data_IF_310097971590
#
_entry.id   IF_310097971590
#
_cell.length_a   1.000
_cell.length_b   1.000
_cell.length_c   1.000
_cell.angle_alpha   90.00
_cell.angle_beta   90.00
_cell.angle_gamma   90.00
#
_symmetry.space_group_name_H-M   'P 1'
#
loop_
_entity.id
_entity.type
_entity.pdbx_description
1 polymer ?
#
# COMPACT_ATOMS: atom_id res chain seq x y z
N UNK A 1 -10.98 33.54 -38.82
CA UNK A 1 -9.91 34.68 -38.38
C UNK A 1 -10.53 35.21 -37.30
N UNK A 2 -9.95 35.06 -36.09
CA UNK A 2 -9.49 35.90 -34.36
C UNK A 2 -8.88 35.12 -33.41
N UNK A 3 -7.79 35.26 -33.75
CA UNK A 3 -6.60 35.02 -32.45
C UNK A 3 -6.87 35.40 -31.41
N UNK A 4 -7.22 34.78 -30.41
CA UNK A 4 -7.33 34.83 -29.06
C UNK A 4 -5.94 34.69 -28.52
N UNK A 5 -4.95 35.99 -28.50
CA UNK A 5 -3.80 36.63 -28.05
C UNK A 5 -3.59 35.83 -26.16
N UNK A 6 -3.33 34.90 -26.40
CA UNK A 6 -2.81 35.03 -24.63
C UNK A 6 -1.80 36.33 -24.18
N UNK A 7 -2.49 37.12 -23.37
CA UNK A 7 -1.75 38.03 -22.48
C UNK A 7 -0.93 37.44 -21.71
N UNK A 8 0.71 37.46 -22.12
CA UNK A 8 1.73 36.83 -21.71
C UNK A 8 2.13 38.08 -20.62
N UNK A 9 1.69 37.96 -19.14
CA UNK A 9 2.32 38.66 -18.72
C UNK A 9 3.65 39.00 -18.45
N UNK A 10 4.05 40.42 -18.24
CA UNK A 10 5.40 41.16 -18.68
C UNK A 10 6.20 40.42 -16.89
N UNK A 11 7.44 39.64 -17.71
CA UNK A 11 8.12 39.29 -16.67
C UNK A 11 8.25 40.50 -15.60
N UNK A 12 8.49 40.07 -14.34
CA UNK A 12 8.07 41.01 -13.11
C UNK A 12 9.96 40.93 -12.97
N UNK A 13 10.42 42.40 -12.91
CA UNK A 13 11.76 42.65 -12.89
C UNK A 13 11.82 42.02 -11.64
N UNK A 14 13.26 41.62 -11.43
CA UNK A 14 14.03 40.98 -10.06
C UNK A 14 13.27 41.60 -8.69
N UNK A 15 13.82 42.73 -8.99
CA UNK A 15 13.60 43.71 -7.92
C UNK A 15 11.87 43.89 -7.43
N UNK A 16 10.92 43.75 -7.76
CA UNK A 16 9.70 43.59 -7.83
C UNK A 16 9.70 42.58 -7.24
N UNK A 17 10.36 41.36 -7.55
CA UNK A 17 10.08 39.62 -7.25
C UNK A 17 10.33 39.91 -5.55
N UNK A 18 11.76 40.48 -5.61
CA UNK A 18 12.10 40.71 -4.40
C UNK A 18 11.71 41.46 -3.13
N UNK A 19 10.97 42.50 -3.70
CA UNK A 19 9.77 43.09 -2.85
C UNK A 19 9.07 42.58 -2.46
N UNK A 20 7.95 41.44 -3.06
CA UNK A 20 7.13 40.69 -3.13
C UNK A 20 6.81 39.66 -2.14
N UNK A 21 8.35 39.23 -2.06
CA UNK A 21 8.83 37.85 -1.72
C UNK A 21 8.91 38.58 0.08
N UNK A 22 9.63 39.44 0.03
CA UNK A 22 9.96 39.97 1.57
C UNK A 22 8.51 40.45 1.97
N UNK A 23 7.74 41.04 1.57
CA UNK A 23 6.11 41.70 1.44
C UNK A 23 5.65 39.97 2.43
N UNK A 24 5.87 38.99 1.45
CA UNK A 24 5.11 37.67 1.80
C UNK A 24 5.51 37.07 3.07
N UNK A 25 6.96 37.35 3.05
CA UNK A 25 7.87 37.18 4.32
C UNK A 25 7.55 37.69 5.66
N UNK A 26 6.97 38.47 5.60
CA UNK A 26 6.70 39.62 6.62
C UNK A 26 5.28 39.47 7.12
N UNK A 27 4.35 39.17 6.30
CA UNK A 27 2.65 38.65 6.31
C UNK A 27 2.81 37.40 7.07
N UNK A 28 3.69 36.39 6.07
CA UNK A 28 3.76 35.26 6.94
C UNK A 28 4.56 34.76 8.22
N UNK A 29 5.14 35.68 8.82
CA UNK A 29 5.68 36.56 10.13
C UNK A 29 5.03 36.63 11.26
N UNK A 30 4.36 37.61 10.95
CA UNK A 30 3.49 38.52 11.85
C UNK A 30 1.68 37.08 11.84
N UNK A 31 1.92 36.43 10.78
CA UNK A 31 0.88 35.31 11.31
C UNK A 31 1.49 34.35 12.26
N UNK A 32 2.72 34.01 12.47
CA UNK A 32 3.23 33.19 12.97
C UNK A 32 3.37 33.46 14.52
N UNK A 33 4.02 34.96 14.79
CA UNK A 33 3.82 35.51 16.51
C UNK A 33 2.64 35.71 16.94
N UNK A 34 1.23 35.90 15.92
CA UNK A 34 -0.13 35.74 16.36
C UNK A 34 -0.64 34.37 17.16
N UNK A 35 -0.04 33.13 17.10
CA UNK A 35 -0.97 32.00 17.28
C UNK A 35 -0.81 31.85 18.79
N UNK A 36 -1.50 31.77 19.66
CA UNK A 36 -1.17 31.17 21.01
C UNK A 36 -0.09 29.76 20.94
N UNK A 37 0.82 30.02 21.69
CA UNK A 37 1.89 28.76 21.77
C UNK A 37 0.69 27.65 22.40
N UNK A 38 0.79 26.42 21.90
CA UNK A 38 -0.01 25.49 22.43
C UNK A 38 0.97 25.25 23.55
N UNK A 39 0.09 24.79 24.70
CA UNK A 39 0.79 24.17 25.96
C UNK A 39 1.12 23.23 26.03
N UNK A 40 1.98 22.74 26.51
CA UNK A 40 2.95 21.26 26.78
C UNK A 40 2.28 20.15 26.64
N UNK A 41 1.13 20.66 27.37
CA UNK A 41 -0.21 19.64 27.79
C UNK A 41 -0.85 19.11 26.08
N UNK A 42 -1.25 20.21 26.05
CA UNK A 42 -1.83 20.01 24.12
C UNK A 42 -0.98 19.08 23.85
N UNK A 43 0.42 19.55 23.32
CA UNK A 43 1.49 19.44 22.36
C UNK A 43 1.92 17.29 22.70
N UNK A 44 1.76 17.19 23.67
CA UNK A 44 1.59 15.82 24.78
C UNK A 44 0.68 14.39 24.03
N UNK A 45 -0.79 15.67 24.64
CA UNK A 45 -2.13 14.95 24.05
C UNK A 45 -2.00 14.75 22.84
N UNK A 46 -1.68 15.32 21.92
CA UNK A 46 -1.80 15.29 20.02
C UNK A 46 -0.44 13.64 20.01
N UNK A 47 0.83 14.59 20.36
CA UNK A 47 1.64 13.04 20.22
C UNK A 47 1.03 12.08 20.82
N UNK A 48 0.54 11.96 21.91
CA UNK A 48 -0.37 10.64 22.14
C UNK A 48 -1.06 9.82 21.16
N UNK A 49 -2.28 10.41 20.66
CA UNK A 49 -3.24 10.07 20.24
C UNK A 49 -2.32 9.60 18.92
N UNK A 50 -1.90 10.87 17.83
CA UNK A 50 -0.82 10.25 17.02
C UNK A 50 0.19 8.75 16.99
N UNK A 51 0.42 8.31 18.33
CA UNK A 51 1.26 7.08 18.64
C UNK A 51 0.11 6.23 18.72
N UNK A 52 -0.91 6.34 19.73
CA UNK A 52 -2.33 5.53 19.49
C UNK A 52 -2.80 5.08 18.29
N UNK A 53 -3.21 5.87 17.16
CA UNK A 53 -3.11 6.07 15.88
C UNK A 53 -1.97 5.07 15.17
N UNK A 54 -1.11 5.17 15.35
CA UNK A 54 0.04 4.55 14.29
C UNK A 54 0.20 3.12 14.86
N UNK A 55 -0.02 2.72 16.36
CA UNK A 55 0.01 1.44 17.10
C UNK A 55 -1.16 0.84 16.41
N UNK A 56 -2.55 1.11 16.01
CA UNK A 56 -3.17 0.67 15.60
C UNK A 56 -3.64 0.45 14.61
N UNK A 57 -2.99 1.14 13.36
CA UNK A 57 -2.27 0.98 11.98
C UNK A 57 -1.20 -0.49 11.83
N UNK A 58 -0.47 -0.45 12.83
CA UNK A 58 0.91 -1.26 12.90
C UNK A 58 0.08 -2.23 13.00
N UNK A 59 -1.10 -2.67 14.13
CA UNK A 59 -1.19 -3.84 14.79
C UNK A 59 -2.16 -4.37 13.48
N UNK A 60 -3.38 -3.58 12.58
CA UNK A 60 -4.34 -3.73 11.28
C UNK A 60 -2.91 -4.13 10.70
N UNK A 61 -2.52 -4.14 10.32
CA UNK A 61 -1.03 -3.93 8.95
C UNK A 61 -0.25 -5.53 9.46
N UNK A 62 -0.27 -5.40 11.00
CA UNK A 62 0.16 -7.33 11.32
C UNK A 62 -0.87 -8.48 10.80
N UNK A 63 -2.11 -7.92 11.64
CA UNK A 63 -2.98 -8.83 11.95
C UNK A 63 -3.31 -9.28 10.01
N UNK A 64 -3.45 -8.68 8.74
CA UNK A 64 -3.50 -8.29 7.60
C UNK A 64 -2.71 -9.23 7.04
N UNK A 65 -1.29 -8.89 7.28
CA UNK A 65 -0.53 -10.06 6.94
C UNK A 65 -0.40 -11.60 7.43
N UNK A 66 -0.70 -11.61 8.56
CA UNK A 66 -0.42 -12.63 9.65
C UNK A 66 -1.71 -13.57 8.79
N UNK A 67 -3.06 -13.22 8.51
CA UNK A 67 -4.23 -13.61 8.20
C UNK A 67 -3.62 -14.12 6.66
N UNK A 68 -3.34 -13.53 5.60
CA UNK A 68 -2.59 -13.72 4.28
C UNK A 68 -1.64 -14.61 4.33
N UNK A 69 -0.54 -14.48 5.20
CA UNK A 69 0.09 -15.98 5.06
C UNK A 69 -0.47 -16.93 6.16
N UNK A 70 -1.59 -17.08 5.81
CA UNK A 70 -1.98 -18.20 7.20
C UNK A 70 -3.06 -18.26 5.77
N UNK A 71 -4.06 -17.96 5.25
CA UNK A 71 -3.97 -18.55 3.88
C UNK A 71 -3.66 -18.78 2.79
N UNK A 72 -2.32 -18.65 2.50
CA UNK A 72 -1.29 -19.03 1.65
C UNK A 72 -0.60 -20.34 2.35
N UNK A 73 -0.21 -20.63 3.44
CA UNK A 73 -0.03 -21.84 4.19
C UNK A 73 -1.38 -22.65 3.78
N UNK A 74 -2.28 -22.78 4.42
CA UNK A 74 -3.63 -23.59 4.64
C UNK A 74 -3.55 -23.97 2.78
N UNK A 75 -3.46 -22.98 2.02
CA UNK A 75 -3.42 -23.50 0.25
C UNK A 75 -2.43 -24.45 -0.03
N UNK A 76 -1.46 -24.13 0.25
CA UNK A 76 -0.15 -25.10 -0.13
C UNK A 76 -0.09 -26.07 0.88
N UNK A 77 -0.80 -26.66 1.58
CA UNK A 77 -1.01 -28.03 2.57
C UNK A 77 -2.13 -28.25 1.95
N UNK A 78 -3.37 -27.80 1.45
CA UNK A 78 -4.12 -28.46 1.13
C UNK A 78 -3.79 -29.13 -0.48
N UNK A 79 -3.10 -28.34 -1.67
CA UNK A 79 -2.59 -28.53 -2.70
C UNK A 79 -1.14 -29.99 -2.20
N UNK A 80 -0.87 -29.87 -1.07
CA UNK A 80 0.50 -31.19 -0.41
C UNK A 80 -0.87 -32.04 -0.21
N UNK A 81 -1.56 -32.15 0.48
CA UNK A 81 -2.39 -33.24 0.77
C UNK A 81 -3.01 -33.51 -0.45
N UNK A 82 -3.90 -33.13 -1.07
CA UNK A 82 -4.39 -33.61 -2.71
C UNK A 82 -2.89 -34.24 -3.16
N UNK A 83 -1.87 -33.67 -3.33
CA UNK A 83 -0.89 -34.24 -4.25
C UNK A 83 -0.26 -35.75 -3.91
N UNK A 84 -0.35 -35.82 -2.35
CA UNK A 84 0.08 -36.90 -1.37
C UNK A 84 -0.80 -38.00 -2.11
N UNK A 85 -2.44 -37.88 -1.79
CA UNK A 85 -3.60 -38.74 -2.06
C UNK A 85 -3.26 -38.88 -3.77
N UNK A 86 -3.07 -38.11 -4.28
CA UNK A 86 -3.08 -38.51 -6.10
C UNK A 86 -2.03 -39.59 -6.41
N UNK A 87 -0.64 -39.52 -5.43
CA UNK A 87 0.56 -40.60 -5.64
C UNK A 87 -0.09 -41.72 -5.06
N UNK A 88 -0.55 -41.92 -4.00
CA UNK A 88 -1.22 -43.02 -3.54
C UNK A 88 -1.86 -43.85 -4.07
N UNK A 89 -3.28 -42.81 -5.19
CA UNK A 89 -3.87 -43.36 -5.91
C UNK A 89 -3.27 -43.88 -7.02
N UNK A 90 -4.22 -46.11 -6.98
CA UNK A 90 -3.49 -46.84 -7.73
C UNK A 90 -4.86 -47.20 -8.93
N UNK A 91 -4.38 -47.71 -9.99
CA UNK A 91 -5.37 -48.23 -11.17
C UNK A 91 -6.08 -49.61 -10.60
N UNK A 92 -7.40 -49.99 -11.45
CA UNK A 92 -7.56 -51.41 -11.17
C UNK A 92 -6.64 -52.55 -11.06
N UNK A 93 -5.35 -52.45 -11.95
CA UNK A 93 -3.94 -53.39 -12.17
C UNK A 93 -3.05 -53.24 -11.47
N UNK A 94 -2.86 -52.53 -9.89
CA UNK A 94 -2.36 -52.01 -9.40
C UNK A 94 -0.78 -50.75 -9.62
N UNK A 95 -0.97 -50.35 -10.56
CA UNK A 95 -0.09 -49.17 -11.08
C UNK A 95 -0.57 -48.04 -10.49
N UNK A 96 0.56 -47.20 -10.63
CA UNK A 96 0.25 -45.73 -10.08
C UNK A 96 -0.70 -45.07 -11.46
N UNK A 97 -1.55 -43.99 -10.79
CA UNK A 97 -2.51 -43.38 -11.63
C UNK A 97 -1.81 -42.21 -11.87
N UNK A 98 -1.46 -42.26 -13.25
CA UNK A 98 -1.22 -40.83 -13.84
C UNK A 98 -1.54 -39.48 -13.79
N UNK A 99 -3.02 -40.22 -14.24
CA UNK A 99 -3.89 -39.09 -14.52
C UNK A 99 -4.69 -38.09 -13.22
N UNK A 100 -4.43 -38.80 -12.26
CA UNK A 100 -4.69 -38.35 -10.61
C UNK A 100 -3.45 -37.50 -10.57
N UNK A 101 -2.21 -37.85 -10.76
CA UNK A 101 -0.93 -36.99 -10.44
C UNK A 101 -0.85 -35.73 -11.47
N UNK A 102 -0.99 -35.70 -12.67
CA UNK A 102 -1.14 -34.68 -13.70
C UNK A 102 -2.69 -33.89 -13.21
N UNK A 103 -3.60 -33.94 -13.23
CA UNK A 103 -4.15 -33.55 -12.61
C UNK A 103 -3.79 -32.06 -11.35
N UNK A 104 -3.42 -32.62 -10.61
CA UNK A 104 -2.54 -31.57 -9.11
C UNK A 104 -1.34 -30.67 -10.16
N UNK A 105 -0.50 -31.11 -10.65
CA UNK A 105 0.00 -30.36 -11.75
C UNK A 105 -0.40 -29.54 -12.39
N UNK A 106 -1.46 -29.73 -13.17
CA UNK A 106 -2.37 -28.70 -13.69
C UNK A 106 -2.61 -27.44 -12.37
N UNK A 107 -3.86 -28.21 -11.26
CA UNK A 107 -4.55 -27.44 -10.45
C UNK A 107 -3.21 -26.29 -10.21
N UNK A 108 -2.15 -26.80 -9.69
CA UNK A 108 -0.98 -25.88 -9.63
C UNK A 108 -0.71 -25.29 -10.43
N UNK A 109 -0.25 -25.46 -11.57
CA UNK A 109 0.19 -24.28 -12.53
C UNK A 109 -1.32 -23.21 -13.21
N UNK A 110 -2.43 -23.72 -12.93
CA UNK A 110 -3.66 -22.83 -13.32
C UNK A 110 -3.75 -21.61 -11.89
N UNK A 111 -3.14 -21.69 -10.51
CA UNK A 111 -3.07 -21.27 -9.26
C UNK A 111 -2.54 -20.09 -9.42
N UNK A 112 -0.78 -21.12 -10.10
CA UNK A 112 0.50 -20.15 -10.07
C UNK A 112 0.12 -18.82 -11.14
N UNK A 113 -0.14 -19.15 -11.92
CA UNK A 113 -1.13 -18.08 -13.57
C UNK A 113 -1.91 -17.29 -12.72
N UNK A 114 -2.87 -17.89 -12.04
CA UNK A 114 -4.00 -16.59 -11.12
C UNK A 114 -2.95 -15.60 -10.25
N UNK A 115 -2.43 -16.50 -9.52
CA UNK A 115 -1.37 -15.31 -8.53
C UNK A 115 -0.14 -14.54 -9.62
N UNK A 116 0.34 -14.56 -10.73
CA UNK A 116 1.00 -13.60 -11.49
C UNK A 116 -0.03 -12.75 -12.35
N UNK A 117 -1.29 -12.97 -12.09
CA UNK A 117 -1.95 -12.18 -13.06
C UNK A 117 -2.34 -10.53 -12.57
N UNK A 118 -2.08 -10.26 -10.83
CA UNK A 118 -2.11 -9.44 -10.39
C UNK A 118 -1.21 -8.79 -9.89
#
# INVERSE_FOLDING_TARGET
MDDSKASASKPISKTQQKKEEHFKRRQMGRERDGMPRMSEYQRAKLQYEKIQKERKEAYENKRAQMERREKERESALGLRKKKDLAIKKRTKKGQPNFNAVVGCIVEKLMRDKERNKD
#
